data_IF_913856096172
#
_entry.id   IF_913856096172
#
_cell.length_a   1.000
_cell.length_b   1.000
_cell.length_c   1.000
_cell.angle_alpha   90.00
_cell.angle_beta   90.00
_cell.angle_gamma   90.00
#
_symmetry.space_group_name_H-M   'P 1'
#
loop_
_entity.id
_entity.type
_entity.pdbx_description
1 polymer ?
#
# COMPACT_ATOMS: atom_id res chain seq x y z
N UNK A 1 29.02 25.29 1.34
CA UNK A 1 27.57 25.78 1.54
C UNK A 1 27.14 27.10 1.15
N UNK A 2 26.20 27.39 0.47
CA UNK A 2 25.11 28.20 -0.36
C UNK A 2 24.51 28.99 1.11
N UNK A 3 24.63 30.31 1.00
CA UNK A 3 23.90 31.08 1.64
C UNK A 3 22.25 30.55 1.51
N UNK A 4 21.71 30.85 0.77
CA UNK A 4 19.95 30.29 0.90
C UNK A 4 19.83 28.56 1.62
N UNK A 5 21.04 28.07 1.27
CA UNK A 5 20.74 26.75 2.53
C UNK A 5 20.88 26.83 3.74
N UNK A 6 21.40 27.83 4.09
CA UNK A 6 21.77 28.10 5.25
C UNK A 6 20.71 28.77 6.08
N UNK A 7 19.94 30.01 5.09
CA UNK A 7 19.21 30.84 5.59
C UNK A 7 17.64 29.47 5.48
N UNK A 8 17.51 28.49 4.94
CA UNK A 8 16.61 28.00 4.34
C UNK A 8 16.61 26.77 5.84
N UNK A 9 17.63 26.13 6.09
CA UNK A 9 17.62 25.13 7.13
C UNK A 9 17.43 25.99 8.48
N UNK A 10 17.60 27.46 8.43
CA UNK A 10 17.33 28.27 10.08
C UNK A 10 15.53 28.48 10.03
N UNK A 11 14.90 28.29 8.98
CA UNK A 11 13.77 28.52 8.61
C UNK A 11 12.54 27.41 8.81
N UNK A 12 13.06 26.30 8.20
CA UNK A 12 12.23 24.65 7.74
C UNK A 12 13.41 23.91 8.33
N UNK A 13 12.69 23.23 9.58
CA UNK A 13 13.34 22.34 10.12
C UNK A 13 13.60 20.88 9.05
N UNK A 14 12.47 20.32 8.23
CA UNK A 14 12.52 19.23 6.90
C UNK A 14 13.92 19.48 6.66
N UNK A 15 14.11 21.39 6.19
CA UNK A 15 15.75 21.19 5.38
C UNK A 15 17.16 21.01 6.29
N UNK A 16 16.75 21.35 7.11
CA UNK A 16 17.85 21.04 8.27
C UNK A 16 18.08 19.83 8.72
N UNK A 17 17.29 19.02 8.68
CA UNK A 17 17.28 17.38 8.89
C UNK A 17 17.86 16.76 8.11
N UNK A 18 17.49 16.84 6.47
CA UNK A 18 18.19 16.62 5.47
C UNK A 18 19.61 17.17 4.85
N UNK A 19 20.01 18.34 5.49
CA UNK A 19 21.38 18.55 5.42
C UNK A 19 22.48 18.03 6.74
N UNK A 20 21.87 18.08 7.99
CA UNK A 20 22.33 17.55 9.13
C UNK A 20 22.92 15.23 8.54
N UNK A 21 21.36 14.98 7.94
CA UNK A 21 21.77 13.83 7.58
C UNK A 21 23.11 13.27 6.66
N UNK A 22 23.51 14.77 5.69
CA UNK A 22 24.52 14.69 4.86
C UNK A 22 25.26 14.83 4.97
N UNK A 23 25.66 15.51 6.06
CA UNK A 23 26.69 16.54 7.09
C UNK A 23 26.83 15.00 7.72
N UNK A 24 26.42 14.30 8.31
CA UNK A 24 26.80 13.14 9.23
C UNK A 24 27.45 11.91 8.53
N UNK A 25 26.83 11.56 7.19
CA UNK A 25 27.37 10.74 6.05
C UNK A 25 28.72 11.04 5.39
N UNK A 26 28.60 12.69 5.77
CA UNK A 26 30.29 13.37 5.33
C UNK A 26 31.53 13.15 6.54
N UNK A 27 30.59 12.40 7.38
CA UNK A 27 31.42 12.45 9.04
C UNK A 27 31.53 13.61 9.46
N UNK A 28 30.78 14.94 9.41
CA UNK A 28 30.83 16.05 10.17
C UNK A 28 29.49 16.14 10.75
N UNK A 29 29.73 15.39 12.29
CA UNK A 29 28.69 15.91 13.15
C UNK A 29 28.36 16.86 13.94
N UNK A 30 27.25 17.30 13.36
CA UNK A 30 26.49 18.69 14.09
C UNK A 30 26.56 18.64 15.57
N UNK A 31 27.20 20.14 16.08
CA UNK A 31 27.40 20.25 17.18
C UNK A 31 25.82 19.82 18.31
N UNK A 32 24.64 20.62 17.43
CA UNK A 32 23.72 20.53 18.30
C UNK A 32 22.91 20.28 17.26
N UNK A 33 21.62 19.70 17.20
CA UNK A 33 20.46 19.34 16.59
C UNK A 33 19.03 19.47 17.93
N UNK A 34 17.90 20.24 17.18
CA UNK A 34 16.57 19.63 17.88
C UNK A 34 16.26 17.97 17.06
N UNK A 35 14.78 17.59 18.31
CA UNK A 35 14.76 16.52 17.88
C UNK A 35 13.81 16.37 16.32
N UNK A 36 13.01 18.05 15.53
CA UNK A 36 13.18 17.66 14.77
C UNK A 36 13.91 18.32 13.15
N UNK A 37 15.47 18.07 13.72
CA UNK A 37 16.63 18.41 12.77
C UNK A 37 17.08 17.15 12.62
N UNK A 38 16.96 16.04 13.79
CA UNK A 38 17.65 14.94 13.88
C UNK A 38 17.43 14.23 12.62
N UNK A 39 17.33 13.43 11.82
CA UNK A 39 17.78 12.45 10.52
C UNK A 39 17.38 11.17 11.21
N UNK A 40 16.22 10.76 10.34
CA UNK A 40 15.91 9.05 10.47
C UNK A 40 16.98 8.00 10.31
N UNK A 41 17.21 8.52 8.80
CA UNK A 41 18.10 7.89 7.91
C UNK A 41 19.86 8.83 8.02
N UNK A 42 20.83 8.14 8.12
CA UNK A 42 21.75 8.40 8.16
C UNK A 42 23.10 7.33 7.76
N UNK A 43 22.30 6.47 6.58
CA UNK A 43 23.55 5.88 6.31
C UNK A 43 23.22 5.49 4.65
N UNK A 44 22.23 6.58 4.20
CA UNK A 44 22.47 5.89 2.77
C UNK A 44 22.43 7.41 2.21
N UNK A 45 23.16 7.86 0.78
CA UNK A 45 23.76 6.72 0.10
C UNK A 45 24.83 6.23 0.65
N UNK A 46 25.54 7.16 1.27
CA UNK A 46 26.71 7.08 2.30
C UNK A 46 27.12 6.46 3.46
N UNK A 47 27.77 6.00 4.21
CA UNK A 47 28.14 5.60 5.24
C UNK A 47 29.09 6.12 5.92
N UNK A 48 28.90 6.95 7.22
CA UNK A 48 29.75 7.34 8.22
C UNK A 48 31.12 6.38 8.85
N UNK A 49 31.98 6.59 9.14
CA UNK A 49 33.22 5.98 9.99
C UNK A 49 32.72 5.41 10.70
N UNK A 50 33.00 4.45 11.39
CA UNK A 50 33.07 3.96 12.86
C UNK A 50 33.19 5.01 13.98
N UNK A 51 33.92 5.77 13.90
CA UNK A 51 34.12 7.17 14.83
C UNK A 51 33.11 8.07 14.76
N UNK A 52 33.20 8.69 14.09
CA UNK A 52 31.51 9.40 13.47
C UNK A 52 30.56 9.18 14.11
N UNK A 53 29.92 7.70 14.36
CA UNK A 53 29.06 6.70 14.49
C UNK A 53 29.25 7.44 15.95
N UNK A 54 29.93 6.47 16.61
CA UNK A 54 30.70 6.83 17.73
C UNK A 54 30.09 8.18 18.57
N UNK A 55 31.08 9.04 17.73
CA UNK A 55 30.86 10.68 18.19
C UNK A 55 29.01 10.96 18.52
N UNK A 56 28.68 10.04 17.17
CA UNK A 56 27.12 10.65 16.83
C UNK A 56 25.87 9.99 18.27
N UNK A 57 26.36 8.73 18.99
CA UNK A 57 25.43 8.18 19.67
C UNK A 57 26.23 8.69 20.73
N UNK A 58 27.33 9.43 20.98
CA UNK A 58 27.82 9.60 22.17
C UNK A 58 27.13 11.20 22.78
N UNK A 59 27.38 12.09 21.69
CA UNK A 59 26.55 13.52 21.68
C UNK A 59 24.93 13.20 21.66
N UNK A 60 24.54 12.03 20.91
CA UNK A 60 23.07 12.23 20.78
C UNK A 60 22.62 11.17 21.07
N UNK A 61 22.14 10.63 22.64
CA UNK A 61 21.72 8.98 22.88
C UNK A 61 20.42 9.09 22.36
N UNK A 62 19.52 9.97 22.13
CA UNK A 62 18.72 9.54 21.54
C UNK A 62 17.89 8.60 19.63
N UNK A 63 19.80 9.00 19.23
CA UNK A 63 19.88 8.55 17.70
C UNK A 63 20.36 7.23 17.95
N UNK A 64 20.59 6.83 19.30
CA UNK A 64 21.61 5.62 19.02
C UNK A 64 21.29 4.23 18.28
N UNK A 65 19.86 4.47 18.01
CA UNK A 65 18.76 3.65 17.21
C UNK A 65 19.39 3.13 15.74
N UNK A 66 19.50 4.74 15.21
CA UNK A 66 19.44 5.26 14.21
C UNK A 66 21.13 4.67 13.30
N UNK A 67 21.83 5.25 14.38
CA UNK A 67 23.46 4.54 14.56
C UNK A 67 23.15 3.28 14.75
N UNK A 68 22.82 2.14 15.39
CA UNK A 68 22.72 0.90 15.21
C UNK A 68 22.39 0.00 14.06
N UNK A 69 21.19 0.91 13.01
CA UNK A 69 20.49 0.41 11.66
C UNK A 69 21.99 0.99 10.91
N UNK A 70 22.84 1.86 11.14
CA UNK A 70 23.91 2.47 10.10
C UNK A 70 25.08 1.49 10.35
N UNK A 71 24.93 1.12 11.57
CA UNK A 71 25.89 -0.05 11.58
C UNK A 71 25.75 -1.82 11.08
N UNK A 72 24.43 -1.97 11.31
CA UNK A 72 23.67 -2.99 10.36
C UNK A 72 24.25 -3.04 8.91
N UNK A 73 23.48 -1.92 8.13
CA UNK A 73 24.04 -1.24 6.87
C UNK A 73 25.36 -1.54 6.65
N UNK A 74 26.11 -0.77 7.52
CA UNK A 74 28.24 -0.89 7.62
C UNK A 74 28.60 -1.81 7.19
N UNK A 75 27.80 -2.98 8.36
CA UNK A 75 28.80 -4.22 8.67
C UNK A 75 29.63 -3.69 10.19
N UNK A 76 29.41 -2.51 10.66
CA UNK A 76 30.11 -2.35 12.16
C UNK A 76 30.26 -3.04 13.44
N UNK A 77 29.92 -4.63 13.43
CA UNK A 77 29.77 -5.47 14.49
C UNK A 77 29.73 -4.95 16.02
N UNK A 78 31.18 -4.89 16.14
CA UNK A 78 31.98 -3.81 17.21
C UNK A 78 30.98 -2.88 17.90
N UNK A 79 31.11 -1.92 17.02
CA UNK A 79 30.48 -0.28 17.45
C UNK A 79 29.25 -0.97 17.45
N UNK A 80 28.38 -1.70 17.42
CA UNK A 80 26.78 -2.32 17.14
C UNK A 80 27.08 -2.88 19.03
N UNK A 81 27.48 -3.62 19.20
CA UNK A 81 27.81 -4.16 20.22
C UNK A 81 27.85 -2.76 21.93
N UNK A 82 28.46 -2.21 21.42
CA UNK A 82 29.07 -1.01 22.17
C UNK A 82 27.55 -0.21 22.50
N UNK A 83 26.88 0.00 21.58
CA UNK A 83 25.37 1.02 21.65
C UNK A 83 24.15 0.26 22.69
N UNK A 84 24.48 -1.06 23.03
CA UNK A 84 23.55 -2.05 24.01
C UNK A 84 21.85 -1.43 23.94
N UNK A 85 21.92 -1.50 22.28
CA UNK A 85 20.33 -1.63 22.17
C UNK A 85 19.68 -2.73 22.63
N UNK A 86 18.53 -2.56 22.49
CA UNK A 86 17.68 -3.66 22.25
C UNK A 86 17.85 -4.60 21.10
N UNK A 87 17.05 -5.87 20.97
CA UNK A 87 16.81 -6.46 19.68
C UNK A 87 16.23 -6.06 18.92
N UNK A 88 16.20 -5.13 17.95
CA UNK A 88 15.31 -4.45 17.02
C UNK A 88 15.02 -5.12 15.94
N UNK A 89 13.80 -5.09 15.28
CA UNK A 89 13.54 -6.39 14.08
C UNK A 89 14.47 -5.13 12.87
N UNK A 90 13.76 -3.99 12.63
CA UNK A 90 13.80 -3.05 11.39
C UNK A 90 16.23 -3.26 10.90
N UNK A 91 16.45 -3.18 12.61
CA UNK A 91 18.18 -3.64 12.20
C UNK A 91 18.54 -5.02 12.36
N UNK A 92 17.89 -5.56 12.32
CA UNK A 92 17.76 -7.42 11.78
C UNK A 92 17.75 -7.42 10.55
N UNK A 93 16.79 -6.92 9.95
CA UNK A 93 16.00 -6.89 8.65
C UNK A 93 16.96 -6.18 7.66
N UNK A 94 17.97 -4.51 8.36
CA UNK A 94 18.60 -4.29 7.37
C UNK A 94 20.53 -5.25 7.86
N UNK A 95 20.52 -5.73 8.65
CA UNK A 95 21.54 -6.62 8.80
C UNK A 95 21.87 -7.65 8.08
N UNK A 96 20.62 -8.48 7.72
CA UNK A 96 20.35 -9.49 6.54
C UNK A 96 20.63 -9.79 5.28
N UNK A 97 19.76 -8.28 4.95
CA UNK A 97 20.05 -7.62 3.91
C UNK A 97 21.31 -6.76 2.85
N UNK A 98 22.23 -6.65 4.19
CA UNK A 98 23.33 -5.50 3.56
C UNK A 98 24.65 -6.44 2.87
N UNK A 99 24.21 -7.46 3.05
CA UNK A 99 25.94 -8.23 1.90
C UNK A 99 26.95 -7.73 2.72
N UNK A 100 26.95 -7.63 4.48
CA UNK A 100 28.30 -7.82 4.84
C UNK A 100 28.64 -9.00 5.82
N UNK A 101 29.57 -8.88 6.39
CA UNK A 101 29.97 -10.14 7.34
C UNK A 101 29.46 -9.82 8.66
N UNK A 102 29.48 -8.27 9.03
CA UNK A 102 29.48 -7.85 10.30
C UNK A 102 27.29 -7.21 10.56
N UNK A 103 26.84 -7.30 9.53
CA UNK A 103 25.67 -6.92 9.23
C UNK A 103 25.31 -8.56 9.50
N UNK A 104 25.59 -9.41 9.01
CA UNK A 104 24.96 -10.76 9.23
C UNK A 104 25.36 -11.54 10.48
N UNK A 105 26.47 -10.90 11.66
CA UNK A 105 27.10 -11.04 13.01
C UNK A 105 25.83 -10.77 13.60
N UNK A 106 25.37 -8.91 13.44
CA UNK A 106 24.24 -8.36 13.70
C UNK A 106 22.96 -9.15 13.99
N UNK A 107 22.59 -9.74 12.44
CA UNK A 107 21.59 -10.49 12.20
C UNK A 107 21.32 -11.85 13.28
N UNK A 108 22.48 -12.28 13.37
CA UNK A 108 22.44 -13.73 14.04
C UNK A 108 22.31 -13.62 15.52
N UNK A 109 22.92 -12.06 16.10
CA UNK A 109 23.04 -11.95 17.32
C UNK A 109 21.69 -11.77 17.87
N UNK A 110 20.51 -10.82 16.92
CA UNK A 110 19.25 -10.30 17.04
C UNK A 110 18.19 -11.45 17.01
N UNK A 111 18.59 -12.22 16.46
CA UNK A 111 17.64 -13.76 15.92
C UNK A 111 18.09 -14.50 17.19
N UNK A 112 19.24 -14.42 17.94
CA UNK A 112 19.26 -15.43 18.92
C UNK A 112 18.71 -15.12 20.20
N UNK A 113 17.92 -13.86 20.07
CA UNK A 113 17.35 -13.57 21.45
C UNK A 113 15.64 -14.20 21.37
N UNK A 114 15.35 -14.37 22.44
CA UNK A 114 14.03 -14.61 22.28
C UNK A 114 12.81 -14.36 22.62
N UNK A 115 12.83 -12.34 23.25
CA UNK A 115 12.50 -11.42 22.81
C UNK A 115 12.85 -10.52 21.50
N UNK A 116 12.24 -9.62 20.63
CA UNK A 116 12.48 -8.75 19.75
C UNK A 116 11.78 -7.65 19.94
N UNK A 117 12.25 -6.40 19.65
CA UNK A 117 11.21 -5.30 19.72
C UNK A 117 10.87 -4.48 18.40
N UNK A 118 10.05 -3.85 18.31
CA UNK A 118 9.89 -2.87 17.11
C UNK A 118 9.84 -1.70 18.01
N UNK A 119 10.93 -0.81 17.19
CA UNK A 119 11.37 0.36 18.50
C UNK A 119 11.43 1.32 16.82
N UNK A 120 12.01 1.24 15.88
CA UNK A 120 11.55 2.13 14.72
C UNK A 120 10.59 1.35 14.23
N UNK A 121 10.00 3.07 13.35
CA UNK A 121 9.14 2.63 12.18
C UNK A 121 9.21 3.93 11.02
N UNK A 122 9.23 3.28 10.18
CA UNK A 122 10.01 3.64 8.78
C UNK A 122 8.59 4.72 7.79
N UNK A 123 7.33 4.31 8.28
CA UNK A 123 6.00 4.75 7.96
C UNK A 123 6.39 6.19 8.44
N UNK A 124 6.30 6.51 9.95
CA UNK A 124 6.36 7.46 10.26
C UNK A 124 7.76 8.25 10.99
N UNK A 125 8.67 7.45 10.77
CA UNK A 125 9.89 7.85 10.81
C UNK A 125 10.67 8.67 12.22
N UNK A 126 9.81 7.23 13.35
CA UNK A 126 9.95 7.61 14.30
C UNK A 126 10.84 6.04 15.25
N UNK A 127 11.55 6.93 16.52
CA UNK A 127 11.89 5.89 17.43
C UNK A 127 11.21 5.87 18.72
N UNK A 128 10.46 4.54 18.72
CA UNK A 128 9.83 4.92 20.65
C UNK A 128 10.44 3.65 21.52
N UNK A 129 10.89 4.81 22.73
CA UNK A 129 11.77 4.79 23.81
C UNK A 129 11.12 3.93 24.62
N UNK A 130 9.64 4.12 24.88
CA UNK A 130 9.42 3.84 25.87
C UNK A 130 7.65 2.96 25.97
N UNK A 131 7.07 3.02 24.69
CA UNK A 131 5.79 2.37 24.53
C UNK A 131 6.07 1.33 23.04
N UNK A 132 7.14 0.27 23.19
CA UNK A 132 7.38 -0.07 22.44
C UNK A 132 6.67 -1.87 22.22
N UNK A 133 6.44 -2.52 20.91
CA UNK A 133 5.94 -3.55 20.92
C UNK A 133 6.87 -4.77 21.03
N UNK A 134 6.15 -5.63 22.07
CA UNK A 134 7.11 -7.21 21.83
C UNK A 134 5.99 -8.18 22.75
N UNK A 135 6.11 -9.70 22.39
CA UNK A 135 7.42 -9.92 21.51
C UNK A 135 6.74 -9.41 19.64
N UNK A 136 7.69 -9.09 18.85
CA UNK A 136 7.74 -9.14 17.72
C UNK A 136 8.26 -10.32 16.75
N UNK A 137 8.05 -9.99 15.50
CA UNK A 137 8.70 -10.69 14.23
C UNK A 137 9.46 -10.15 13.17
N UNK A 138 10.00 -11.09 12.14
CA UNK A 138 10.33 -10.49 11.05
C UNK A 138 9.42 -10.08 10.08
N UNK A 139 9.17 -9.37 9.51
CA UNK A 139 7.69 -9.13 9.02
C UNK A 139 8.25 -8.62 6.94
N UNK A 140 9.48 -8.18 6.96
CA UNK A 140 9.55 -7.20 5.48
C UNK A 140 9.41 -6.13 5.22
N UNK A 141 8.82 -4.97 6.27
CA UNK A 141 8.39 -3.88 6.29
C UNK A 141 9.59 -2.94 6.14
N UNK A 142 10.76 -3.53 6.89
CA UNK A 142 12.09 -2.73 6.70
C UNK A 142 12.19 -2.15 5.43
N UNK A 143 12.54 -0.59 5.17
CA UNK A 143 13.05 -0.30 3.59
C UNK A 143 14.91 -0.66 4.13
N UNK A 144 15.21 -1.31 3.78
CA UNK A 144 16.97 -1.63 4.05
C UNK A 144 17.17 -1.00 2.41
N UNK A 145 18.83 -0.69 2.64
CA UNK A 145 19.17 -0.19 1.68
C UNK A 145 19.31 -0.50 0.75
N UNK A 146 19.06 -1.40 0.27
CA UNK A 146 18.57 -1.53 -1.51
C UNK A 146 17.13 -1.02 -1.72
N UNK A 147 16.56 -1.26 -1.09
CA UNK A 147 14.87 -0.34 -1.10
C UNK A 147 15.29 1.29 -1.59
N UNK A 148 16.28 1.83 -0.52
CA UNK A 148 16.36 3.04 -0.73
C UNK A 148 17.40 3.25 -2.12
N UNK A 149 17.62 2.60 -2.98
CA UNK A 149 18.45 2.74 -4.48
C UNK A 149 17.50 3.44 -4.90
N UNK A 150 16.04 3.37 -4.86
CA UNK A 150 15.00 3.96 -6.33
C UNK A 150 14.85 5.24 -5.87
N UNK A 151 14.75 6.00 -6.91
CA UNK A 151 14.59 7.59 -7.34
C UNK A 151 13.68 8.00 -7.70
N UNK A 152 12.64 9.12 -7.65
CA UNK A 152 12.06 9.47 -8.48
C UNK A 152 12.52 10.99 -9.59
N UNK A 153 12.42 10.97 -10.54
CA UNK A 153 12.48 12.12 -11.27
C UNK A 153 12.19 13.43 -10.79
N UNK A 154 12.31 14.35 -10.77
CA UNK A 154 12.08 15.58 -10.19
C UNK A 154 10.85 16.46 -11.05
N UNK A 155 10.47 15.29 -12.54
CA UNK A 155 9.90 16.20 -13.71
C UNK A 155 8.51 15.79 -13.40
N UNK A 156 8.11 14.21 -12.51
CA UNK A 156 6.72 13.48 -12.57
C UNK A 156 5.70 14.77 -11.32
N UNK A 157 4.57 14.78 -12.07
CA UNK A 157 3.51 16.02 -11.88
C UNK A 157 2.69 15.27 -10.61
N UNK A 158 2.67 14.10 -10.20
CA UNK A 158 1.80 13.62 -9.04
C UNK A 158 2.98 13.11 -8.17
N UNK A 159 2.90 13.77 -7.38
CA UNK A 159 3.46 13.60 -5.85
C UNK A 159 3.00 12.91 -5.72
N UNK A 160 2.52 11.03 -5.62
CA UNK A 160 1.93 9.97 -4.59
C UNK A 160 2.86 10.09 -3.34
N UNK A 161 2.47 10.51 -2.12
CA UNK A 161 2.87 10.46 -1.11
C UNK A 161 2.80 8.85 -0.38
N UNK A 162 3.94 8.03 -1.04
CA UNK A 162 4.25 6.67 -1.24
C UNK A 162 5.29 6.68 -0.17
N UNK A 163 4.43 6.43 1.09
CA UNK A 163 5.12 5.66 2.37
C UNK A 163 5.48 4.39 2.27
N UNK A 164 6.23 3.74 3.12
CA UNK A 164 7.34 4.26 3.67
C UNK A 164 8.75 5.27 3.01
N UNK A 165 8.98 6.73 3.48
CA UNK A 165 9.81 7.21 3.00
C UNK A 165 10.91 7.51 3.52
N UNK A 166 11.75 6.94 4.28
CA UNK A 166 12.68 7.53 5.29
C UNK A 166 13.85 7.93 4.90
N UNK A 167 14.41 8.20 3.60
CA UNK A 167 15.23 9.26 3.28
C UNK A 167 14.69 10.37 3.56
N UNK A 168 15.69 11.63 3.52
CA UNK A 168 15.17 12.67 4.17
C UNK A 168 15.07 14.05 2.62
N UNK A 169 15.38 13.43 1.43
CA UNK A 169 15.26 13.72 0.37
C UNK A 169 13.93 13.32 -0.69
N UNK A 170 12.80 12.99 0.13
CA UNK A 170 12.21 12.24 -0.62
C UNK A 170 12.11 11.26 -1.78
N UNK A 171 13.51 10.43 -1.63
CA UNK A 171 13.81 9.72 -3.08
C UNK A 171 13.61 10.76 -4.11
N UNK A 172 14.07 11.89 -3.94
CA UNK A 172 14.33 12.62 -5.10
C UNK A 172 15.65 12.64 -6.04
N UNK A 173 15.71 12.18 -7.23
CA UNK A 173 16.87 12.47 -8.30
C UNK A 173 16.41 13.41 -9.45
N UNK A 174 17.40 13.30 -10.00
CA UNK A 174 17.44 14.07 -11.56
C UNK A 174 16.48 13.57 -12.82
N UNK A 175 16.95 12.10 -12.49
CA UNK A 175 16.23 10.95 -13.95
C UNK A 175 15.32 9.75 -12.35
N UNK A 176 14.29 9.05 -13.09
CA UNK A 176 13.82 7.64 -12.57
C UNK A 176 15.33 6.62 -12.68
N UNK A 177 15.22 6.34 -11.06
CA UNK A 177 16.17 5.06 -10.77
C UNK A 177 15.05 3.84 -10.39
N UNK A 178 15.14 2.77 -11.03
CA UNK A 178 14.45 2.05 -10.52
C UNK A 178 15.55 0.95 -9.73
N UNK A 179 14.68 -0.36 -8.94
CA UNK A 179 15.18 -0.62 -8.43
C UNK A 179 15.95 -2.17 -9.32
N UNK A 180 17.25 -3.20 -9.41
CA UNK A 180 17.57 -4.22 -9.78
C UNK A 180 16.28 -4.78 -9.42
N UNK A 181 16.41 -5.56 -11.14
CA UNK A 181 15.01 -6.82 -10.90
C UNK A 181 14.91 -7.94 -10.02
N UNK A 182 16.45 -8.21 -9.46
CA UNK A 182 16.96 -9.17 -8.78
C UNK A 182 16.01 -9.07 -7.53
N UNK A 183 15.37 -7.86 -6.91
CA UNK A 183 14.88 -7.60 -5.77
C UNK A 183 13.40 -7.74 -5.94
N UNK A 184 12.33 -7.45 -7.43
CA UNK A 184 11.66 -7.76 -7.64
C UNK A 184 11.11 -9.41 -7.54
N UNK A 185 11.58 -10.31 -8.12
CA UNK A 185 12.10 -12.00 -8.28
C UNK A 185 11.95 -12.23 -7.51
N UNK A 186 11.01 -12.84 -6.79
CA UNK A 186 11.08 -13.94 -5.50
C UNK A 186 11.73 -15.55 -6.27
N UNK A 187 12.98 -15.72 -5.30
CA UNK A 187 13.59 -17.41 -5.64
C UNK A 187 12.82 -18.59 -5.77
N UNK A 188 12.87 -19.60 -5.62
CA UNK A 188 12.20 -20.51 -5.59
C UNK A 188 11.77 -21.01 -3.94
N UNK A 189 12.48 -20.40 -3.08
CA UNK A 189 12.17 -20.41 -1.69
C UNK A 189 11.43 -19.60 -1.34
N UNK A 190 11.49 -18.59 -1.21
CA UNK A 190 10.28 -16.76 -1.54
C UNK A 190 9.38 -17.37 -1.93
N UNK A 191 9.13 -18.50 -3.71
CA UNK A 191 8.20 -18.26 -4.05
C UNK A 191 6.76 -19.65 -3.02
N UNK A 192 7.50 -20.49 -2.66
CA UNK A 192 7.36 -21.04 -1.34
C UNK A 192 6.36 -20.23 -1.04
N UNK A 193 6.91 -19.44 -0.04
CA UNK A 193 5.55 -18.30 0.62
C UNK A 193 4.24 -18.65 0.34
N UNK A 194 4.23 -18.24 -1.18
CA UNK A 194 2.49 -18.16 -1.69
C UNK A 194 2.25 -19.16 -1.10
N UNK A 195 2.15 -20.62 -1.54
CA UNK A 195 1.02 -21.33 -0.68
C UNK A 195 1.40 -22.36 0.03
N UNK A 196 2.73 -21.93 0.85
CA UNK A 196 2.44 -21.94 2.30
C UNK A 196 1.94 -21.71 3.19
N UNK A 197 1.85 -21.49 4.62
CA UNK A 197 1.63 -21.40 5.54
C UNK A 197 3.03 -20.04 5.84
N UNK A 198 2.42 -18.67 6.09
CA UNK A 198 3.83 -17.91 6.20
C UNK A 198 4.59 -18.14 7.50
N UNK A 199 5.52 -18.19 8.02
CA UNK A 199 6.23 -18.12 8.67
C UNK A 199 5.92 -17.08 9.99
N UNK A 200 6.51 -17.21 11.37
CA UNK A 200 6.60 -16.37 12.03
C UNK A 200 7.45 -14.89 11.87
N UNK A 201 8.64 -15.51 11.75
CA UNK A 201 9.81 -14.62 11.29
C UNK A 201 10.11 -14.99 10.00
N UNK A 202 9.43 -14.10 8.68
CA UNK A 202 9.93 -13.80 6.96
C UNK A 202 11.09 -13.86 6.40
N UNK A 203 11.16 -14.66 5.82
CA UNK A 203 12.88 -14.75 5.79
C UNK A 203 13.51 -13.94 4.80
N UNK A 204 12.42 -13.48 4.18
CA UNK A 204 12.87 -12.16 2.61
C UNK A 204 12.06 -10.94 3.30
N UNK A 205 12.87 -10.03 2.87
CA UNK A 205 12.08 -8.41 2.68
C UNK A 205 10.88 -8.71 1.86
N UNK A 206 11.56 -9.25 0.62
CA UNK A 206 10.92 -8.94 -0.73
C UNK A 206 9.20 -9.35 -0.50
N UNK A 207 8.42 -8.94 0.05
CA UNK A 207 6.99 -9.45 -0.22
C UNK A 207 5.78 -8.94 -0.33
N UNK A 208 6.42 -7.67 -1.33
CA UNK A 208 5.39 -7.16 -2.02
C UNK A 208 4.17 -7.88 -3.04
N UNK A 209 4.51 -9.06 -3.44
CA UNK A 209 4.04 -10.06 -4.44
C UNK A 209 3.21 -10.60 -3.52
N UNK A 210 3.63 -11.15 -1.84
CA UNK A 210 3.12 -12.15 -0.80
C UNK A 210 2.03 -11.11 -0.79
N UNK A 211 1.78 -10.25 -0.31
CA UNK A 211 1.12 -8.89 -0.19
C UNK A 211 -0.31 -9.12 -1.15
N UNK A 212 -0.03 -8.34 -2.49
CA UNK A 212 -0.50 -8.54 -3.57
C UNK A 212 -1.62 -9.95 -4.05
N UNK A 213 -0.91 -11.09 -3.69
CA UNK A 213 -1.49 -12.41 -3.46
C UNK A 213 -2.38 -12.78 -3.03
N UNK A 214 -2.20 -11.98 -1.46
CA UNK A 214 -3.14 -12.15 -0.13
C UNK A 214 -4.29 -11.73 -0.44
N UNK A 215 -3.74 -10.18 -1.23
CA UNK A 215 -5.05 -9.13 -1.18
C UNK A 215 -5.72 -9.25 -2.21
N UNK A 216 -5.58 -10.18 -3.52
CA UNK A 216 -6.16 -10.54 -4.76
C UNK A 216 -6.84 -11.69 -4.43
N UNK A 217 -6.56 -12.65 -3.70
CA UNK A 217 -7.39 -14.51 -3.16
C UNK A 217 -8.02 -13.84 -1.78
N UNK A 218 -8.22 -12.40 -1.28
CA UNK A 218 -9.34 -11.93 -0.25
C UNK A 218 -8.97 -12.90 1.12
N UNK A 219 -7.74 -13.48 1.21
CA UNK A 219 -7.35 -13.74 2.09
C UNK A 219 -6.84 -13.21 3.49
N UNK A 220 -8.21 -12.76 4.71
CA UNK A 220 -7.64 -11.87 5.48
C UNK A 220 -6.40 -12.15 6.71
N UNK A 221 -5.98 -13.57 6.82
CA UNK A 221 -4.69 -14.09 7.68
C UNK A 221 -3.70 -13.41 7.21
N UNK A 222 -3.77 -13.88 5.65
CA UNK A 222 -2.16 -13.86 5.16
C UNK A 222 -2.10 -12.11 5.06
N UNK A 223 -3.57 -11.35 4.53
CA UNK A 223 -2.85 -9.95 4.28
C UNK A 223 -2.96 -9.31 5.67
N UNK A 224 -3.50 -9.38 6.82
CA UNK A 224 -3.30 -8.76 7.79
C UNK A 224 -2.03 -8.94 8.16
N UNK A 225 -1.09 -10.09 7.98
CA UNK A 225 0.12 -10.76 8.57
C UNK A 225 1.16 -9.90 7.91
N UNK A 226 0.54 -9.21 5.83
CA UNK A 226 1.78 -9.21 5.65
C UNK A 226 1.37 -7.25 5.18
N UNK A 227 0.68 -7.03 5.56
CA UNK A 227 -0.01 -5.38 5.56
C UNK A 227 -0.12 -4.99 6.72
N UNK A 228 1.05 -4.92 7.82
CA UNK A 228 0.74 -4.44 9.29
C UNK A 228 1.55 -3.10 8.95
N UNK A 229 2.12 -2.84 8.38
CA UNK A 229 2.50 -1.46 8.21
C UNK A 229 1.89 -0.11 7.69
N UNK A 230 1.98 0.89 7.79
CA UNK A 230 1.28 2.26 7.40
C UNK A 230 1.70 2.47 6.28
N UNK A 231 2.33 1.47 5.29
CA UNK A 231 2.77 1.72 3.69
C UNK A 231 1.33 2.06 2.80
N UNK A 232 1.62 3.17 2.21
CA UNK A 232 0.56 3.30 1.36
C UNK A 232 0.62 2.34 -0.04
N UNK A 233 -1.24 2.15 -0.29
CA UNK A 233 -0.80 1.44 -0.99
C UNK A 233 -0.66 1.58 -2.16
N UNK A 234 0.16 1.01 -3.66
CA UNK A 234 0.28 1.53 -5.07
C UNK A 234 -1.32 1.23 -5.70
N UNK A 235 -1.08 1.22 -7.00
CA UNK A 235 -2.43 1.19 -7.46
C UNK A 235 -2.54 -0.28 -7.80
N UNK A 236 -1.09 -1.20 -8.00
CA UNK A 236 -1.52 -2.58 -8.47
C UNK A 236 -1.54 -3.15 -6.97
N UNK A 237 -1.53 -2.99 -5.67
CA UNK A 237 -1.75 -3.38 -4.72
C UNK A 237 -3.39 -3.10 -4.15
N UNK A 238 -3.80 -2.03 -4.46
CA UNK A 238 -5.15 -1.40 -4.63
C UNK A 238 -6.08 -2.03 -5.47
N UNK A 239 -5.78 -2.49 -6.27
CA UNK A 239 -6.47 -3.37 -7.55
C UNK A 239 -6.40 -5.08 -7.26
N UNK A 240 -5.65 -5.54 -6.71
CA UNK A 240 -5.50 -6.44 -5.84
C UNK A 240 -6.48 -6.92 -4.70
N UNK A 241 -6.47 -5.98 -3.88
CA UNK A 241 -7.40 -5.50 -2.83
C UNK A 241 -9.23 -5.29 -3.09
N UNK A 242 -9.53 -4.58 -4.55
CA UNK A 242 -10.39 -4.60 -4.97
C UNK A 242 -10.51 -5.83 -5.73
N UNK A 243 -9.94 -6.13 -6.31
CA UNK A 243 -10.00 -8.32 -7.20
C UNK A 243 -10.76 -8.65 -5.41
N UNK A 244 -9.92 -8.77 -4.65
CA UNK A 244 -10.20 -9.49 -3.68
C UNK A 244 -11.46 -9.24 -3.00
N UNK A 245 -11.89 -7.84 -3.08
CA UNK A 245 -13.43 -7.72 -2.21
C UNK A 245 -14.34 -8.36 -3.56
N UNK A 246 -13.93 -8.24 -4.49
CA UNK A 246 -15.14 -7.97 -5.50
C UNK A 246 -15.62 -9.79 -5.60
N UNK A 247 -14.63 -10.69 -5.30
CA UNK A 247 -14.86 -11.87 -5.08
C UNK A 247 -14.83 -13.10 -4.20
N UNK A 248 -14.49 -12.02 -3.07
CA UNK A 248 -14.53 -12.81 -1.70
C UNK A 248 -15.35 -11.98 -0.60
N UNK A 249 -16.44 -12.44 -0.34
CA UNK A 249 -17.44 -11.93 0.25
C UNK A 249 -17.19 -11.74 2.33
N UNK A 250 -16.07 -12.66 2.30
CA UNK A 250 -16.15 -12.18 3.72
C UNK A 250 -14.85 -11.10 3.86
N UNK A 251 -13.89 -11.15 3.01
CA UNK A 251 -12.97 -10.16 2.52
C UNK A 251 -13.71 -8.68 2.59
N UNK A 252 -14.59 -8.66 1.79
CA UNK A 252 -15.37 -7.59 1.34
C UNK A 252 -15.95 -6.84 2.90
N UNK A 253 -16.47 -8.14 3.70
CA UNK A 253 -17.01 -7.67 5.09
C UNK A 253 -15.66 -7.28 5.99
N UNK A 254 -14.42 -7.25 5.65
CA UNK A 254 -13.57 -7.33 6.60
C UNK A 254 -13.06 -5.64 6.60
N UNK A 255 -13.13 -5.42 4.88
CA UNK A 255 -12.66 -4.19 4.44
C UNK A 255 -13.80 -3.16 4.86
N UNK A 256 -15.15 -3.54 4.69
CA UNK A 256 -15.94 -2.52 5.10
C UNK A 256 -16.31 -2.39 6.56
N UNK A 257 -15.74 -3.06 7.39
CA UNK A 257 -15.10 -2.85 8.78
C UNK A 257 -13.83 -1.75 8.98
N UNK A 258 -12.77 -2.14 8.03
CA UNK A 258 -11.53 -1.68 8.41
C UNK A 258 -11.58 0.17 7.58
N UNK A 259 -12.48 -0.31 7.15
CA UNK A 259 -13.14 1.75 6.85
C UNK A 259 -13.61 2.22 7.49
N UNK A 260 -15.00 1.67 8.23
CA UNK A 260 -15.61 2.26 9.11
C UNK A 260 -15.18 2.14 10.69
N UNK A 261 -14.38 1.76 10.55
CA UNK A 261 -13.04 1.99 12.21
C UNK A 261 -11.68 2.81 11.34
N UNK A 262 -11.86 3.51 10.73
CA UNK A 262 -10.32 4.01 10.50
C UNK A 262 -9.19 3.51 10.50
N UNK A 263 -8.95 2.50 10.05
CA UNK A 263 -7.83 1.66 10.65
C UNK A 263 -6.49 1.70 10.05
N UNK A 264 -5.73 0.96 10.37
CA UNK A 264 -4.27 1.65 9.59
C UNK A 264 -4.63 1.09 7.50
N UNK A 265 -5.14 0.40 7.20
CA UNK A 265 -5.26 -0.12 6.25
C UNK A 265 -6.59 0.38 5.73
N UNK A 266 -7.24 1.60 5.87
CA UNK A 266 -8.17 2.21 5.31
C UNK A 266 -7.54 3.21 5.06
N UNK A 267 -6.24 4.02 5.93
CA UNK A 267 -5.70 5.13 5.65
C UNK A 267 -4.74 4.88 5.07
N UNK A 268 -4.40 3.54 4.67
CA UNK A 268 -3.06 3.37 3.54
C UNK A 268 -3.32 3.00 2.35
N UNK A 269 -4.86 3.31 1.92
CA UNK A 269 -5.55 3.55 1.03
C UNK A 269 -5.55 4.69 0.26
N UNK A 270 -5.19 5.43 -1.02
CA UNK A 270 -5.03 6.53 -1.26
C UNK A 270 -6.23 7.15 -2.07
N UNK A 271 -7.18 6.13 -2.70
CA UNK A 271 -8.66 5.77 -3.39
C UNK A 271 -9.44 5.01 -2.79
N UNK A 272 -9.49 5.34 -0.96
CA UNK A 272 -10.64 4.59 -0.21
C UNK A 272 -11.72 4.58 -0.78
N UNK A 273 -12.78 5.54 -1.76
CA UNK A 273 -13.63 5.29 -2.68
C UNK A 273 -14.09 4.25 -3.38
N UNK A 274 -12.73 3.97 -4.17
CA UNK A 274 -13.01 2.65 -5.22
C UNK A 274 -12.96 1.75 -4.36
N UNK A 275 -12.04 1.42 -3.04
CA UNK A 275 -12.22 -0.28 -2.46
C UNK A 275 -14.31 0.25 -2.06
N UNK A 276 -14.37 1.61 -1.71
CA UNK A 276 -16.12 1.43 -1.30
C UNK A 276 -16.97 1.24 -2.24
N UNK A 277 -17.01 1.23 -3.64
CA UNK A 277 -17.52 1.01 -4.49
C UNK A 277 -17.27 -0.41 -4.71
N UNK A 278 -16.27 -1.14 -4.79
CA UNK A 278 -16.02 -2.58 -4.72
C UNK A 278 -16.98 -3.02 -4.09
N UNK A 279 -17.24 -2.94 -2.82
CA UNK A 279 -17.40 -3.37 -1.53
C UNK A 279 -19.31 -3.06 -2.13
N UNK A 280 -19.55 -2.72 -2.74
CA UNK A 280 -21.05 -1.92 -2.70
C UNK A 280 -21.98 -2.78 -4.35
N UNK A 281 -20.88 -2.82 -5.19
CA UNK A 281 -20.83 -3.87 -6.30
C UNK A 281 -20.72 -5.49 -5.97
N UNK A 282 -19.87 -5.91 -4.52
CA UNK A 282 -20.17 -6.99 -3.78
C UNK A 282 -21.37 -7.45 -3.33
N UNK A 283 -22.14 -6.43 -2.49
CA UNK A 283 -23.07 -6.38 -1.69
C UNK A 283 -24.33 -6.34 -2.39
N UNK A 284 -24.65 -5.43 -4.05
CA UNK A 284 -25.85 -6.45 -4.95
C UNK A 284 -25.50 -7.28 -5.67
N UNK A 285 -24.47 -7.40 -5.58
CA UNK A 285 -24.57 -9.49 -6.41
C UNK A 285 -24.71 -10.04 -5.36
N UNK A 286 -24.60 -10.00 -3.94
CA UNK A 286 -25.29 -10.95 -2.82
C UNK A 286 -26.19 -10.47 -2.50
N UNK A 287 -27.30 -9.32 -3.31
CA UNK A 287 -28.30 -9.35 -2.81
C UNK A 287 -28.67 -8.75 -1.88
N UNK A 288 -27.79 -8.50 -1.12
CA UNK A 288 -27.77 -6.91 0.30
C UNK A 288 -28.47 -5.61 -0.65
N UNK A 289 -29.85 -5.68 -0.14
CA UNK A 289 -30.53 -4.42 -0.01
C UNK A 289 -30.40 -3.90 1.05
N UNK A 290 -30.13 -4.33 1.86
CA UNK A 290 -29.39 -2.92 2.77
C UNK A 290 -28.45 -2.16 3.08
N UNK A 291 -27.30 -1.97 1.95
CA UNK A 291 -27.04 -1.32 1.39
C UNK A 291 -27.57 0.39 0.75
N UNK A 292 -28.49 -0.06 0.21
CA UNK A 292 -28.91 1.14 0.21
C UNK A 292 -30.69 1.61 0.18
N UNK A 293 -31.53 0.71 1.06
CA UNK A 293 -32.39 1.14 1.80
C UNK A 293 -33.11 2.10 1.68
N UNK A 294 -31.98 2.92 2.18
CA UNK A 294 -31.98 4.49 2.82
C UNK A 294 -32.09 5.33 1.66
N UNK A 295 -31.64 4.82 0.86
CA UNK A 295 -31.39 5.35 -0.87
C UNK A 295 -29.75 5.40 -0.87
N UNK A 296 -28.68 5.78 -1.70
CA UNK A 296 -26.89 5.67 -2.18
C UNK A 296 -27.05 6.23 -1.06
N UNK A 297 -25.68 5.91 -0.84
CA UNK A 297 -25.14 6.41 0.59
C UNK A 297 -24.10 7.62 0.08
N UNK A 298 -23.78 8.79 0.82
CA UNK A 298 -23.15 9.70 0.01
C UNK A 298 -21.94 9.18 0.42
N UNK A 299 -21.09 10.02 -0.52
CA UNK A 299 -19.86 10.13 -0.74
C UNK A 299 -19.35 8.98 -2.12
N UNK A 300 -20.26 8.03 -1.75
CA UNK A 300 -19.39 6.35 -2.41
C UNK A 300 -19.86 6.27 -3.71
N UNK A 301 -18.92 6.28 -4.73
CA UNK A 301 -19.29 5.73 -5.80
C UNK A 301 -19.99 5.11 -6.18
N UNK A 302 -21.18 4.84 -7.43
CA UNK A 302 -21.70 3.75 -7.78
C UNK A 302 -20.63 3.02 -8.78
N UNK A 303 -21.13 1.48 -8.50
CA UNK A 303 -20.37 0.44 -9.29
C UNK A 303 -20.80 0.71 -10.86
N UNK A 304 -20.24 0.43 -11.42
CA UNK A 304 -20.66 0.25 -12.92
C UNK A 304 -20.96 -1.49 -13.50
N UNK A 305 -20.29 -2.46 -13.16
CA UNK A 305 -20.20 -3.97 -13.57
C UNK A 305 -21.16 -4.43 -12.01
N UNK A 306 -22.22 -4.26 -11.54
CA UNK A 306 -22.79 -5.35 -10.75
C UNK A 306 -23.26 -6.87 -10.83
N UNK A 307 -22.49 -7.54 -11.90
CA UNK A 307 -22.99 -9.04 -12.33
C UNK A 307 -21.75 -9.90 -12.05
N UNK A 308 -20.56 -9.41 -12.09
CA UNK A 308 -19.83 -10.52 -12.19
C UNK A 308 -18.58 -10.13 -10.78
N UNK A 309 -18.49 -11.68 -10.11
CA UNK A 309 -18.15 -13.03 -10.55
C UNK A 309 -19.39 -13.52 -9.98
N UNK A 310 -20.43 -12.81 -9.25
CA UNK A 310 -21.83 -13.14 -8.98
C UNK A 310 -22.95 -12.37 -9.87
N UNK A 311 -24.01 -13.38 -9.98
CA UNK A 311 -25.17 -12.60 -10.68
C UNK A 311 -26.08 -12.46 -9.91
N UNK A 312 -26.87 -10.89 -9.44
CA UNK A 312 -28.05 -10.48 -8.27
C UNK A 312 -28.93 -10.82 -8.90
N UNK A 313 -29.93 -11.52 -8.04
CA UNK A 313 -31.22 -11.84 -8.53
C UNK A 313 -31.92 -10.86 -9.35
N UNK A 314 -33.14 -11.05 -10.27
CA UNK A 314 -33.84 -10.40 -11.21
C UNK A 314 -34.54 -9.16 -9.75
N UNK A 315 -34.89 -9.48 -9.23
CA UNK A 315 -35.67 -8.83 -8.04
C UNK A 315 -34.98 -7.85 -7.74
N UNK A 316 -33.33 -7.84 -7.02
CA UNK A 316 -32.66 -6.80 -6.90
C UNK A 316 -32.08 -5.87 -7.44
N UNK A 317 -32.68 -6.36 -9.02
CA UNK A 317 -32.23 -5.23 -10.00
C UNK A 317 -33.12 -4.55 -10.28
N UNK A 318 -34.30 -4.81 -9.66
CA UNK A 318 -35.49 -4.11 -10.08
C UNK A 318 -35.78 -3.01 -8.77
N UNK A 319 -35.63 -3.88 -7.68
CA UNK A 319 -35.57 -2.75 -6.43
C UNK A 319 -34.15 -1.91 -6.13
N UNK A 320 -33.22 -1.96 -6.97
CA UNK A 320 -32.09 -0.90 -6.67
C UNK A 320 -32.36 0.04 -8.03
N UNK A 321 -33.07 -0.29 -9.01
CA UNK A 321 -33.65 0.75 -10.32
C UNK A 321 -34.80 1.95 -9.58
N UNK A 322 -35.72 1.13 -8.89
CA UNK A 322 -36.27 1.81 -8.34
C UNK A 322 -35.92 2.97 -7.18
N UNK A 323 -35.17 2.02 -6.50
CA UNK A 323 -34.33 2.87 -5.12
C UNK A 323 -33.25 4.23 -5.79
N UNK A 324 -32.83 3.61 -6.78
CA UNK A 324 -31.78 4.52 -6.82
C UNK A 324 -31.84 4.57 -8.55
N UNK A 325 -32.27 5.63 -8.86
CA UNK A 325 -32.68 5.73 -10.25
C UNK A 325 -31.86 6.05 -11.14
N UNK A 326 -30.33 6.79 -10.99
CA UNK A 326 -29.53 6.75 -11.37
C UNK A 326 -28.62 5.52 -11.63
N UNK A 327 -28.86 4.04 -10.99
CA UNK A 327 -27.76 3.26 -11.68
C UNK A 327 -29.11 2.26 -12.56
N UNK A 328 -30.28 2.79 -13.38
CA UNK A 328 -30.86 2.18 -13.91
C UNK A 328 -30.16 1.39 -15.38
N UNK A 329 -29.55 2.15 -15.97
CA UNK A 329 -28.52 1.62 -16.43
C UNK A 329 -27.82 0.64 -16.46
N UNK A 330 -27.06 -0.06 -15.15
CA UNK A 330 -26.21 -0.51 -14.44
C UNK A 330 -27.11 -1.70 -14.21
N UNK A 331 -28.05 -1.49 -14.11
CA UNK A 331 -29.32 -2.59 -14.15
C UNK A 331 -29.59 -2.96 -15.07
N UNK A 332 -30.02 -2.60 -16.32
CA UNK A 332 -30.12 -2.82 -17.46
C UNK A 332 -29.07 -3.77 -18.01
N UNK A 333 -27.72 -3.05 -17.91
CA UNK A 333 -26.44 -3.99 -18.24
C UNK A 333 -26.30 -5.38 -17.61
N UNK A 334 -26.77 -5.16 -16.38
CA UNK A 334 -26.55 -6.83 -15.24
C UNK A 334 -27.95 -7.25 -16.12
N UNK A 335 -29.08 -6.76 -16.41
CA UNK A 335 -30.08 -7.87 -16.82
C UNK A 335 -29.72 -8.64 -18.05
N UNK A 336 -29.43 -7.49 -19.43
CA UNK A 336 -28.35 -7.96 -20.64
C UNK A 336 -27.65 -9.18 -20.39
N UNK A 337 -26.35 -9.19 -19.77
CA UNK A 337 -25.71 -9.91 -19.48
C UNK A 337 -26.44 -11.22 -18.26
N UNK A 338 -27.08 -11.34 -17.68
CA UNK A 338 -27.70 -12.31 -16.81
C UNK A 338 -29.33 -13.06 -17.91
N UNK A 339 -29.28 -12.66 -18.57
CA UNK A 339 -30.58 -13.00 -19.43
C UNK A 339 -32.22 -12.69 -19.10
N UNK A 340 -32.03 -11.47 -18.33
CA UNK A 340 -33.23 -11.10 -17.45
C UNK A 340 -33.83 -10.29 -18.34
N UNK A 341 -34.84 -11.10 -19.79
CA UNK A 341 -35.52 -10.14 -20.16
C UNK A 341 -36.54 -9.12 -19.35
N UNK A 342 -37.57 -10.02 -18.92
CA UNK A 342 -38.48 -9.51 -18.09
C UNK A 342 -38.30 -8.02 -17.29
N UNK A 343 -37.04 -8.19 -16.60
CA UNK A 343 -36.23 -6.98 -16.33
C UNK A 343 -35.65 -5.83 -16.66
N UNK A 344 -35.41 -6.23 -17.65
CA UNK A 344 -34.94 -5.49 -18.65
C UNK A 344 -36.36 -4.52 -19.61
N UNK A 345 -37.25 -5.15 -19.98
CA UNK A 345 -38.10 -4.96 -20.61
C UNK A 345 -39.11 -4.17 -19.42
N UNK A 346 -38.70 -4.20 -18.54
CA UNK A 346 -39.77 -3.77 -17.00
C UNK A 346 -38.99 -2.25 -16.76
N UNK A 347 -37.25 -2.26 -16.99
CA UNK A 347 -36.38 -0.71 -16.65
C UNK A 347 -36.86 0.06 -17.77
N UNK A 348 -37.22 -0.87 -19.06
CA UNK A 348 -37.39 0.77 -20.02
C UNK A 348 -36.43 1.35 -20.20
N UNK A 349 -34.81 1.02 -20.95
CA UNK A 349 -33.40 1.93 -20.84
C UNK A 349 -33.55 2.26 -22.05
N UNK A 350 -33.13 3.51 -22.34
CA UNK A 350 -32.61 4.70 -22.80
C UNK A 350 -32.09 3.85 -24.11
N UNK A 351 -31.85 3.79 -25.03
CA UNK A 351 -30.68 3.55 -26.09
C UNK A 351 -29.32 4.15 -25.42
N UNK A 352 -28.46 3.39 -25.49
CA UNK A 352 -27.16 3.79 -25.46
C UNK A 352 -26.13 2.89 -26.31
N UNK A 353 -25.08 3.58 -26.64
CA UNK A 353 -24.07 3.36 -27.14
C UNK A 353 -23.20 1.70 -26.41
N UNK A 354 -23.19 1.93 -24.93
CA UNK A 354 -22.84 1.04 -23.76
C UNK A 354 -23.72 -0.33 -23.61
N UNK A 355 -25.00 0.10 -23.59
CA UNK A 355 -26.09 -1.43 -23.38
C UNK A 355 -25.90 -1.84 -24.99
N UNK A 356 -26.01 -1.27 -26.19
CA UNK A 356 -25.89 -1.90 -27.60
C UNK A 356 -24.23 -2.67 -27.33
N UNK A 357 -23.43 -2.02 -27.03
CA UNK A 357 -21.96 -2.45 -26.74
C UNK A 357 -22.18 -4.48 -25.97
N UNK A 358 -22.76 -3.86 -24.61
CA UNK A 358 -22.91 -5.30 -23.76
C UNK A 358 -24.16 -6.17 -24.48
N UNK A 359 -25.01 -5.77 -25.15
CA UNK A 359 -25.28 -6.66 -25.88
C UNK A 359 -25.42 -7.54 -26.81
N UNK A 360 -23.96 -6.93 -27.43
CA UNK A 360 -23.24 -7.69 -28.93
C UNK A 360 -22.22 -8.04 -28.16
N UNK A 361 -21.72 -8.30 -27.62
CA UNK A 361 -20.30 -8.71 -26.71
C UNK A 361 -20.77 -10.19 -25.68
N UNK A 362 -21.81 -9.69 -24.62
CA UNK A 362 -22.05 -10.32 -23.69
C UNK A 362 -23.28 -11.37 -23.48
N UNK A 363 -24.53 -10.93 -24.76
CA UNK A 363 -25.14 -11.07 -23.86
C UNK A 363 -25.40 -12.36 -25.62
N UNK A 364 -26.02 -13.89 -25.24
CA UNK A 364 -26.28 -14.85 -26.40
C UNK A 364 -27.87 -14.58 -26.73
N UNK A 365 -28.58 -13.61 -26.20
CA UNK A 365 -29.93 -13.38 -27.29
C UNK A 365 -30.16 -12.22 -27.50
N UNK A 366 -30.41 -12.79 -29.17
CA UNK A 366 -30.42 -11.32 -29.98
C UNK A 366 -30.94 -10.26 -29.56
N UNK A 367 -32.18 -10.22 -28.58
CA UNK A 367 -32.92 -9.48 -28.35
C UNK A 367 -32.96 -8.03 -27.79
N UNK A 368 -31.82 -8.11 -26.66
CA UNK A 368 -31.41 -7.22 -26.28
C UNK A 368 -30.57 -6.30 -27.30
N UNK A 369 -29.57 -6.69 -28.23
CA UNK A 369 -29.16 -5.44 -29.09
C UNK A 369 -29.71 -5.09 -30.51
N UNK A 370 -31.18 -6.17 -30.72
CA UNK A 370 -32.18 -5.69 -31.49
C UNK A 370 -32.89 -4.35 -31.00
N UNK A 371 -32.99 -4.89 -29.54
CA UNK A 371 -33.85 -3.94 -29.64
C UNK A 371 -33.51 -2.74 -29.00
N UNK A 372 -32.25 -2.71 -28.87
CA UNK A 372 -31.09 -1.12 -28.63
C UNK A 372 -30.96 -0.34 -29.72
N UNK A 373 -31.15 -1.40 -30.92
CA UNK A 373 -30.73 -0.75 -32.39
C UNK A 373 -32.41 -0.09 -32.98
N UNK A 374 -33.07 -0.87 -32.82
CA UNK A 374 -34.44 -0.38 -33.15
C UNK A 374 -34.85 0.85 -31.95
N UNK A 375 -34.60 0.72 -30.70
CA UNK A 375 -34.74 2.10 -29.94
C UNK A 375 -33.92 3.50 -30.83
N UNK A 376 -32.75 2.99 -30.85
CA UNK A 376 -31.67 4.28 -31.49
C UNK A 376 -31.88 4.57 -32.92
N UNK A 377 -33.14 3.73 -33.65
CA UNK A 377 -33.01 3.95 -35.41
C UNK A 377 -34.20 4.90 -35.16
N UNK A 378 -35.08 4.65 -34.30
CA UNK A 378 -36.49 5.98 -33.66
C UNK A 378 -36.24 6.91 -33.69
N UNK A 379 -35.02 7.39 -32.72
CA UNK A 379 -34.69 8.50 -32.47
C UNK A 379 -34.26 9.57 -33.78
N UNK A 380 -33.65 8.88 -34.47
CA UNK A 380 -32.75 9.57 -35.82
C UNK A 380 -34.17 10.08 -36.38
N UNK A 381 -35.42 9.77 -36.77
CA UNK A 381 -36.46 10.28 -37.78
C UNK A 381 -37.29 10.97 -36.99
N UNK A 382 -36.69 11.21 -35.36
CA UNK A 382 -37.94 12.06 -34.60
C UNK A 382 -37.26 13.65 -34.46
N UNK A 383 -36.07 13.74 -35.01
CA UNK A 383 -35.72 14.76 -35.28
C UNK A 383 -35.30 15.37 -36.52
N UNK A 384 -35.83 15.78 -37.60
CA UNK A 384 -36.14 16.14 -38.87
C UNK A 384 -37.31 16.77 -38.88
#
# INVERSE_FOLDING_TARGET
MSDPVKRLSSSMPLVARARNARRIMSNDIPERMTAEEQPYCIWHPDMATEDAYRSMASGFPDMRYQVGRACAAAGCHALYQELDLLPEVSIAEEGRESETDGGKLIYDEIMSFKYRYVIMDDCKRTVELMDYVCPVYLNGNTEVRWRLTALRGIARRFNDDLLPCTKEDMHLGLEVQELDERHDILNDNEAKLLYNPLPRDLPAVKKTLLTQMAAHDGNIERYTQLATSGRTLTQLDQDCVIRGIIHHTMYARWWAGQIKNDTIYARSSPYVWDIQRAIMARRIMLNDASAFEEGWPPGVPMPYIIWWPLQPQPDMLGLLAMKVSEMKRQCAAAAIVCDYENVYKSLDPEPSWHLWNIASEFAANPFYREDQERRGGGRCRSGG
#
